data_IF_937811435955
#
_entry.id   IF_937811435955
#
_cell.length_a   1.000
_cell.length_b   1.000
_cell.length_c   1.000
_cell.angle_alpha   90.00
_cell.angle_beta   90.00
_cell.angle_gamma   90.00
#
_symmetry.space_group_name_H-M   'P 1'
#
loop_
_entity.id
_entity.type
_entity.pdbx_description
1 polymer ?
#
# COMPACT_ATOMS: atom_id res chain seq x y z
N UNK A 1 38.91 -4.33 -45.46
CA UNK A 1 38.34 -3.13 -44.72
C UNK A 1 37.18 -3.37 -44.17
N UNK A 2 36.01 -3.51 -45.16
CA UNK A 2 35.00 -3.56 -44.44
C UNK A 2 34.33 -4.62 -43.71
N UNK A 3 34.80 -5.07 -43.65
CA UNK A 3 34.38 -6.43 -42.94
C UNK A 3 34.76 -5.84 -40.94
N UNK A 4 36.12 -5.75 -41.23
CA UNK A 4 36.42 -4.83 -39.78
C UNK A 4 36.27 -3.83 -39.46
N UNK A 5 35.72 -2.67 -39.98
CA UNK A 5 35.15 -2.08 -39.67
C UNK A 5 33.27 -2.20 -38.86
N UNK A 6 32.60 -3.17 -39.55
CA UNK A 6 31.52 -3.89 -39.25
C UNK A 6 31.68 -4.62 -37.90
N UNK A 7 32.30 -5.26 -37.50
CA UNK A 7 32.99 -5.50 -36.73
C UNK A 7 33.49 -4.91 -35.34
N UNK A 8 34.02 -3.68 -35.82
CA UNK A 8 34.07 -2.64 -35.32
C UNK A 8 33.04 -1.71 -33.78
N UNK A 9 32.25 -1.65 -35.47
CA UNK A 9 30.66 -1.29 -34.78
C UNK A 9 29.74 -1.78 -33.99
N UNK A 10 29.89 -3.02 -34.15
CA UNK A 10 29.49 -3.98 -33.67
C UNK A 10 29.90 -4.39 -32.33
N UNK A 11 31.39 -4.10 -31.88
CA UNK A 11 31.90 -4.24 -30.43
C UNK A 11 31.55 -2.70 -29.68
N UNK A 12 31.26 -1.95 -30.62
CA UNK A 12 31.31 -0.28 -30.23
C UNK A 12 29.94 -0.31 -29.52
N UNK A 13 28.66 -0.90 -29.67
CA UNK A 13 27.49 -0.81 -29.36
C UNK A 13 26.61 -2.00 -28.14
N UNK A 14 28.27 -2.74 -27.87
CA UNK A 14 27.92 -3.23 -26.48
C UNK A 14 28.18 -3.01 -25.22
N UNK A 15 28.11 -1.89 -25.09
CA UNK A 15 28.63 -1.45 -23.26
C UNK A 15 27.56 -0.32 -22.66
N UNK A 16 25.95 -0.46 -22.88
CA UNK A 16 25.24 0.11 -22.27
C UNK A 16 23.95 -1.03 -21.53
N UNK A 17 24.21 -2.05 -21.84
CA UNK A 17 23.27 -2.86 -20.97
C UNK A 17 23.96 -2.88 -19.78
N UNK A 18 23.44 -2.10 -18.81
CA UNK A 18 23.53 -2.10 -17.27
C UNK A 18 22.78 -3.52 -16.80
N UNK A 19 23.43 -4.30 -16.16
CA UNK A 19 22.87 -5.56 -15.43
C UNK A 19 21.80 -4.42 -14.64
N UNK A 20 20.64 -4.55 -14.98
CA UNK A 20 19.09 -4.27 -13.71
C UNK A 20 19.09 -5.85 -13.74
N UNK A 21 19.74 -6.32 -12.69
CA UNK A 21 19.12 -7.32 -11.82
C UNK A 21 18.01 -7.17 -10.92
N UNK A 22 17.22 -8.07 -10.38
CA UNK A 22 16.11 -7.49 -9.38
C UNK A 22 16.59 -7.33 -8.06
N UNK A 23 15.96 -6.26 -7.69
CA UNK A 23 16.07 -5.05 -6.41
C UNK A 23 15.17 -5.48 -5.43
N UNK A 24 15.69 -6.97 -5.24
CA UNK A 24 15.08 -7.07 -3.97
C UNK A 24 15.81 -6.84 -2.34
N UNK A 25 15.78 -5.53 -2.03
CA UNK A 25 16.37 -5.26 -1.10
C UNK A 25 15.38 -4.88 0.15
N UNK A 26 15.20 -6.05 0.98
CA UNK A 26 14.55 -5.50 1.91
C UNK A 26 14.74 -6.01 2.99
N UNK A 27 14.99 -5.38 4.23
CA UNK A 27 15.70 -5.66 5.62
C UNK A 27 14.98 -6.06 6.54
N UNK A 28 13.18 -5.88 6.18
CA UNK A 28 11.92 -6.22 6.60
C UNK A 28 11.50 -7.67 6.10
N UNK A 29 10.69 -8.10 7.14
CA UNK A 29 9.69 -9.76 6.67
C UNK A 29 9.32 -9.59 5.57
N UNK A 30 8.48 -8.85 5.40
CA UNK A 30 8.07 -7.85 4.04
C UNK A 30 7.98 -6.93 3.42
N UNK A 31 7.78 -6.59 2.23
CA UNK A 31 8.10 -5.45 1.20
C UNK A 31 7.47 -4.69 1.59
N UNK A 32 7.88 -3.31 1.65
CA UNK A 32 7.11 -1.82 1.77
C UNK A 32 6.10 -2.15 0.39
N UNK A 33 6.24 -2.47 -0.97
CA UNK A 33 5.06 -2.60 -1.80
C UNK A 33 4.08 -3.35 -1.22
N UNK A 34 4.53 -4.33 -0.74
CA UNK A 34 3.36 -5.73 -0.14
C UNK A 34 2.47 -4.82 1.27
N UNK A 35 3.44 -3.81 2.21
CA UNK A 35 2.31 -3.21 3.57
C UNK A 35 1.70 -2.28 2.88
N UNK A 36 2.64 -1.68 1.76
CA UNK A 36 1.64 -0.48 0.97
C UNK A 36 0.55 -0.75 0.77
N UNK A 37 0.51 -1.85 0.02
CA UNK A 37 -0.88 -2.46 -1.50
C UNK A 37 -1.88 -3.03 -0.20
N UNK A 38 -0.90 -3.69 0.89
CA UNK A 38 -2.47 -4.77 1.39
C UNK A 38 -3.35 -3.26 2.50
N UNK A 39 -2.37 -2.62 3.20
CA UNK A 39 -2.91 -1.22 4.20
C UNK A 39 -3.83 -0.57 3.46
N UNK A 40 -3.68 0.17 1.87
CA UNK A 40 -4.16 0.85 1.28
C UNK A 40 -5.80 -0.18 0.69
N UNK A 41 -5.53 -1.72 0.47
CA UNK A 41 -6.38 -2.64 0.42
C UNK A 41 -7.32 -2.26 1.49
N UNK A 42 -6.99 -2.44 2.87
CA UNK A 42 -7.89 -2.72 3.58
C UNK A 42 -8.55 -1.15 3.89
N UNK A 43 -7.47 -0.01 3.87
CA UNK A 43 -8.59 1.33 3.83
C UNK A 43 -10.00 1.39 2.98
N UNK A 44 -9.41 1.10 1.43
CA UNK A 44 -10.48 1.30 0.78
C UNK A 44 -11.90 -0.06 1.18
N UNK A 45 -11.73 -0.89 1.55
CA UNK A 45 -12.33 -1.79 1.87
C UNK A 45 -13.59 -1.23 2.91
N UNK A 46 -12.99 -0.70 4.14
CA UNK A 46 -13.21 0.39 5.17
C UNK A 46 -14.23 1.35 4.90
N UNK A 47 -13.69 1.90 3.59
CA UNK A 47 -14.49 3.40 2.87
C UNK A 47 -15.83 3.12 2.66
N UNK A 48 -16.21 1.50 2.67
CA UNK A 48 -17.34 1.19 1.55
C UNK A 48 -18.33 1.02 2.81
N UNK A 49 -17.99 1.01 4.22
CA UNK A 49 -18.79 0.29 5.02
C UNK A 49 -19.79 1.63 5.43
N UNK A 50 -21.05 1.28 5.28
CA UNK A 50 -21.96 2.73 5.64
C UNK A 50 -21.52 2.26 7.32
N UNK A 51 -21.08 3.53 7.74
CA UNK A 51 -21.56 3.54 9.52
C UNK A 51 -22.11 4.85 9.94
N UNK A 52 -23.70 5.50 8.77
CA UNK A 52 -23.87 6.26 9.62
C UNK A 52 -25.24 5.90 10.76
N UNK A 53 -25.80 4.26 10.75
CA UNK A 53 -26.04 3.79 11.60
C UNK A 53 -25.55 3.76 12.98
N UNK A 54 -24.06 3.88 13.52
CA UNK A 54 -23.05 3.88 14.27
C UNK A 54 -23.16 5.19 15.06
N UNK A 55 -23.74 6.31 14.26
CA UNK A 55 -23.07 7.64 14.88
C UNK A 55 -24.02 7.97 15.83
N UNK A 56 -23.15 8.91 17.02
CA UNK A 56 -23.58 9.06 18.14
C UNK A 56 -23.66 7.86 19.56
N UNK A 57 -23.42 6.57 18.52
CA UNK A 57 -23.49 5.50 20.04
C UNK A 57 -22.37 5.27 19.93
N UNK A 58 -22.23 4.58 21.38
CA UNK A 58 -21.08 4.02 22.02
C UNK A 58 -21.01 2.32 21.14
N UNK A 59 -19.57 2.47 20.62
CA UNK A 59 -19.59 0.73 19.89
C UNK A 59 -18.17 -0.09 20.36
N UNK A 60 -18.48 -1.35 20.93
CA UNK A 60 -17.51 -2.19 21.07
C UNK A 60 -16.71 -2.72 19.31
N UNK A 61 -15.09 -3.30 19.78
CA UNK A 61 -15.39 -3.99 18.03
C UNK A 61 -14.70 -5.31 19.32
N UNK A 62 -15.43 -6.35 18.38
CA UNK A 62 -15.05 -7.82 18.69
C UNK A 62 -13.84 -7.97 17.47
N UNK A 63 -12.67 -7.70 17.93
CA UNK A 63 -11.46 -8.61 17.07
C UNK A 63 -11.28 -9.75 17.21
N UNK A 64 -11.91 -10.78 17.88
CA UNK A 64 -11.44 -11.71 18.24
C UNK A 64 -11.23 -12.94 17.32
N UNK A 65 -12.19 -13.03 16.40
CA UNK A 65 -12.21 -13.90 14.83
C UNK A 65 -11.21 -13.09 13.74
N UNK A 66 -10.60 -12.01 14.52
CA UNK A 66 -9.72 -11.47 12.54
C UNK A 66 -8.14 -11.53 13.57
N UNK A 67 -7.81 -12.15 12.27
CA UNK A 67 -6.36 -12.83 13.07
C UNK A 67 -4.89 -12.54 11.78
N UNK A 68 -4.51 -11.62 11.72
CA UNK A 68 -3.62 -11.00 10.65
C UNK A 68 -2.44 -9.81 10.84
N UNK A 69 -1.39 -10.35 10.30
CA UNK A 69 -0.14 -9.56 10.54
C UNK A 69 -0.58 -8.38 10.62
N UNK A 70 -1.14 -7.48 9.76
CA UNK A 70 -2.15 -6.45 9.62
C UNK A 70 -3.09 -5.81 10.08
N UNK A 71 -3.47 -6.68 11.22
CA UNK A 71 -4.60 -6.60 12.27
C UNK A 71 -4.52 -5.38 13.24
N UNK A 72 -2.93 -5.08 13.59
CA UNK A 72 -3.32 -3.42 13.93
C UNK A 72 -3.50 -2.29 13.39
N UNK A 73 -2.95 -1.96 12.39
CA UNK A 73 -3.34 -1.20 11.38
C UNK A 73 -4.78 -1.18 11.31
N UNK A 74 -5.58 -2.26 10.41
CA UNK A 74 -7.21 -2.20 10.22
C UNK A 74 -7.86 -1.76 11.12
N UNK A 75 -7.41 -2.23 12.73
CA UNK A 75 -8.26 -1.93 13.24
C UNK A 75 -7.95 -0.38 13.81
N UNK A 76 -7.09 0.06 13.77
CA UNK A 76 -6.66 1.86 14.28
C UNK A 76 -7.52 2.43 12.66
N UNK A 77 -7.05 1.51 11.65
CA UNK A 77 -8.23 2.52 10.25
C UNK A 77 -9.77 2.43 10.45
N UNK A 78 -10.00 1.12 11.30
CA UNK A 78 -11.73 1.22 11.44
C UNK A 78 -11.96 2.35 12.72
N UNK A 79 -11.56 2.05 13.73
CA UNK A 79 -11.32 3.45 14.53
C UNK A 79 -11.38 4.40 14.21
N UNK A 80 -10.69 5.02 13.55
CA UNK A 80 -10.65 6.38 12.59
C UNK A 80 -11.83 6.40 11.90
N UNK A 81 -12.34 5.35 10.98
CA UNK A 81 -13.29 5.89 9.97
C UNK A 81 -14.88 5.93 10.95
N UNK A 82 -14.72 5.15 11.92
CA UNK A 82 -15.73 5.15 13.35
C UNK A 82 -16.22 6.16 13.73
N UNK A 83 -14.54 6.69 14.11
CA UNK A 83 -14.56 7.99 14.99
C UNK A 83 -14.95 9.61 13.94
N UNK A 84 -14.38 9.58 12.94
CA UNK A 84 -15.13 10.95 11.73
C UNK A 84 -16.56 10.19 11.66
N UNK A 85 -16.95 9.01 11.60
CA UNK A 85 -18.62 8.95 11.61
C UNK A 85 -19.47 9.73 12.95
N UNK A 86 -18.44 10.09 13.94
CA UNK A 86 -19.41 10.29 15.36
C UNK A 86 -19.40 9.16 15.91
N UNK A 87 -19.10 7.72 15.93
CA UNK A 87 -19.04 6.92 17.16
C UNK A 87 -18.43 7.00 17.91
N UNK A 88 -18.75 6.40 19.22
CA UNK A 88 -17.67 6.49 20.45
C UNK A 88 -17.15 4.82 20.77
N UNK A 89 -16.01 4.79 20.70
CA UNK A 89 -15.44 3.50 20.92
C UNK A 89 -15.15 3.18 22.40
N UNK A 90 -15.70 2.10 23.08
CA UNK A 90 -15.57 2.00 24.33
C UNK A 90 -15.12 0.53 24.33
N UNK A 91 -14.93 0.02 25.55
CA UNK A 91 -14.29 -1.24 26.11
C UNK A 91 -15.53 -1.94 27.27
N UNK A 92 -16.40 -0.67 27.82
CA UNK A 92 -17.07 -1.24 28.85
C UNK A 92 -18.77 -0.54 28.43
N UNK A 93 -19.73 -0.90 28.68
CA UNK A 93 -21.07 -0.48 28.72
C UNK A 93 -21.49 0.27 27.43
N UNK A 94 -21.04 -0.36 25.88
CA UNK A 94 -20.99 -0.11 24.45
C UNK A 94 -22.91 -0.49 24.45
N UNK A 95 -23.80 0.42 23.64
CA UNK A 95 -24.48 -0.03 22.95
C UNK A 95 -24.62 -0.69 21.92
N UNK A 96 -23.49 -1.01 21.30
CA UNK A 96 -23.73 -2.10 20.07
C UNK A 96 -22.07 -2.79 20.01
N UNK A 97 -22.39 -4.03 19.83
CA UNK A 97 -21.27 -5.13 19.61
C UNK A 97 -20.66 -5.18 18.15
N UNK A 98 -19.58 -4.39 17.43
CA UNK A 98 -19.17 -4.95 15.92
C UNK A 98 -18.32 -5.79 15.87
N UNK A 99 -18.77 -6.95 15.47
CA UNK A 99 -17.84 -8.33 14.97
C UNK A 99 -16.71 -7.71 13.81
N UNK A 100 -15.64 -7.82 13.29
CA UNK A 100 -14.91 -7.49 12.31
C UNK A 100 -14.72 -9.25 11.73
N UNK A 101 -15.42 -9.47 10.58
CA UNK A 101 -15.29 -10.77 10.05
C UNK A 101 -14.05 -10.25 8.21
N UNK A 102 -12.75 -10.89 9.12
CA UNK A 102 -11.69 -10.76 7.47
C UNK A 102 -12.08 -11.93 6.85
N UNK A 103 -12.67 -11.92 5.19
CA UNK A 103 -12.43 -12.95 4.97
C UNK A 103 -11.43 -13.22 4.03
N UNK A 104 -10.57 -12.28 3.26
CA UNK A 104 -9.34 -12.32 3.08
C UNK A 104 -8.56 -10.91 2.95
N UNK A 105 -7.37 -10.98 3.62
CA UNK A 105 -6.93 -9.48 3.69
C UNK A 105 -4.77 -9.94 3.01
N UNK A 106 -4.29 -9.85 2.17
CA UNK A 106 -3.12 -10.33 1.66
C UNK A 106 -2.88 -9.80 0.35
N UNK A 107 -1.94 -10.41 -0.55
CA UNK A 107 -1.51 -9.68 -1.70
C UNK A 107 -1.10 -10.82 -2.70
N UNK A 108 -1.23 -10.45 -3.78
CA UNK A 108 -1.48 -11.78 -4.60
C UNK A 108 -0.19 -11.25 -5.55
N UNK A 109 0.77 -12.24 -5.96
CA UNK A 109 2.29 -11.96 -6.62
C UNK A 109 2.31 -12.67 -8.06
N UNK A 110 2.27 -12.03 -9.62
CA UNK A 110 2.52 -12.49 -10.48
C UNK A 110 3.57 -12.41 -11.21
N UNK A 111 4.25 -13.08 -11.97
CA UNK A 111 5.70 -12.67 -12.71
C UNK A 111 5.09 -13.65 -14.13
N UNK A 112 5.19 -12.61 -15.11
CA UNK A 112 4.63 -13.30 -16.21
C UNK A 112 6.04 -12.89 -16.95
N UNK A 113 7.17 -13.53 -17.41
CA UNK A 113 7.84 -13.41 -18.64
C UNK A 113 8.36 -14.30 -19.47
N UNK A 114 8.75 -13.49 -20.62
CA UNK A 114 8.84 -14.01 -22.00
C UNK A 114 10.60 -13.85 -22.62
N UNK A 115 11.19 -14.89 -22.56
CA UNK A 115 12.75 -14.58 -22.24
C UNK A 115 13.35 -16.01 -21.33
N UNK A 116 15.03 -15.83 -21.65
CA UNK A 116 15.26 -16.54 -20.49
C UNK A 116 15.77 -15.56 -19.07
N UNK A 117 15.46 -16.32 -18.38
CA UNK A 117 15.25 -16.10 -16.34
C UNK A 117 16.75 -16.06 -16.52
N UNK A 118 17.04 -15.24 -15.56
CA UNK A 118 18.25 -15.58 -14.65
C UNK A 118 18.42 -17.00 -14.35
N UNK A 119 20.05 -17.49 -14.99
CA UNK A 119 20.26 -18.68 -14.90
C UNK A 119 21.67 -18.48 -13.67
N UNK A 120 21.52 -19.62 -12.83
CA UNK A 120 22.67 -19.79 -11.98
C UNK A 120 24.05 -20.51 -13.14
N UNK A 121 24.76 -19.94 -13.18
CA UNK A 121 26.55 -20.60 -13.46
C UNK A 121 27.06 -20.86 -12.94
N UNK A 122 27.18 -22.01 -12.85
CA UNK A 122 28.61 -22.50 -11.76
C UNK A 122 29.36 -23.59 -12.76
N UNK A 123 30.73 -23.22 -12.66
CA UNK A 123 31.27 -23.17 -12.92
C UNK A 123 33.01 -24.45 -11.90
N UNK A 124 33.37 -25.77 -12.02
CA UNK A 124 34.29 -25.79 -10.86
C UNK A 124 35.35 -24.79 -10.66
N UNK A 125 36.09 -24.76 -9.61
CA UNK A 125 37.20 -23.51 -9.50
C UNK A 125 36.36 -22.73 -9.79
N UNK A 126 35.23 -21.73 -9.87
CA UNK A 126 35.43 -20.24 -9.95
C UNK A 126 33.88 -20.26 -9.02
N UNK A 127 33.35 -19.15 -8.23
CA UNK A 127 32.31 -18.94 -7.54
C UNK A 127 31.60 -18.63 -8.15
N UNK A 128 30.19 -19.32 -8.17
CA UNK A 128 29.17 -19.12 -9.02
C UNK A 128 28.58 -17.56 -9.13
N UNK A 129 28.33 -17.64 -10.58
CA UNK A 129 27.50 -16.39 -11.02
C UNK A 129 26.08 -16.73 -11.65
N UNK A 130 25.34 -15.84 -11.32
CA UNK A 130 24.19 -15.79 -12.29
C UNK A 130 24.18 -15.20 -13.17
N UNK A 131 23.71 -15.75 -14.26
CA UNK A 131 23.91 -14.85 -15.58
C UNK A 131 22.31 -13.80 -15.52
N UNK A 132 22.51 -12.45 -16.09
CA UNK A 132 21.18 -11.78 -15.91
C UNK A 132 20.64 -12.57 -16.85
N UNK A 133 18.65 -12.30 -16.48
CA UNK A 133 18.18 -13.13 -18.08
C UNK A 133 17.76 -12.01 -18.77
N UNK A 134 17.82 -12.57 -20.07
CA UNK A 134 17.51 -12.00 -21.10
C UNK A 134 15.82 -12.02 -21.57
N UNK A 135 15.31 -10.93 -20.85
CA UNK A 135 13.85 -10.67 -20.96
C UNK A 135 13.87 -9.91 -22.56
N UNK A 136 12.98 -10.62 -23.37
CA UNK A 136 12.12 -9.33 -24.68
C UNK A 136 10.86 -8.66 -24.01
N UNK A 137 10.48 -9.64 -22.34
CA UNK A 137 9.15 -9.24 -22.49
C UNK A 137 9.30 -9.07 -20.69
N UNK A 138 8.37 -8.72 -20.03
CA UNK A 138 8.78 -9.40 -18.49
C UNK A 138 7.32 -8.30 -17.78
N UNK A 139 6.27 -8.86 -16.96
CA UNK A 139 5.39 -8.25 -16.82
C UNK A 139 5.54 -9.29 -15.25
N UNK A 140 5.41 -7.95 -14.28
CA UNK A 140 5.51 -8.21 -12.39
C UNK A 140 3.90 -7.63 -12.19
N UNK A 141 3.28 -8.17 -11.58
CA UNK A 141 2.20 -7.42 -10.96
C UNK A 141 1.80 -7.97 -10.05
N UNK A 142 1.98 -7.03 -8.52
CA UNK A 142 1.31 -7.26 -7.47
C UNK A 142 0.02 -6.58 -6.76
N UNK A 143 -1.00 -7.09 -6.32
CA UNK A 143 -2.05 -6.72 -6.42
C UNK A 143 -2.28 -7.47 -4.87
N UNK A 144 -2.72 -5.93 -3.66
CA UNK A 144 -3.43 -5.60 -2.71
C UNK A 144 -5.05 -6.04 -2.77
N UNK A 145 -5.74 -7.35 -2.02
CA UNK A 145 -7.23 -7.70 -1.77
C UNK A 145 -7.18 -7.69 -0.31
N UNK A 146 -8.31 -6.87 -0.21
CA UNK A 146 -9.37 -7.22 1.30
C UNK A 146 -10.69 -6.98 0.92
N UNK A 147 -10.73 -8.31 1.86
CA UNK A 147 -12.33 -8.50 1.97
C UNK A 147 -12.84 -8.60 3.38
N UNK A 148 -13.74 -7.65 3.77
CA UNK A 148 -13.99 -7.42 5.04
C UNK A 148 -15.85 -7.58 5.14
N UNK A 149 -16.45 -8.06 6.45
CA UNK A 149 -17.82 -7.51 6.78
C UNK A 149 -17.83 -7.47 8.26
N UNK A 150 -18.71 -6.48 8.37
CA UNK A 150 -19.27 -6.34 9.90
C UNK A 150 -20.72 -6.57 10.21
N UNK A 151 -20.25 -7.34 11.43
CA UNK A 151 -21.87 -7.87 12.16
C UNK A 151 -21.78 -6.31 13.53
N UNK A 152 -23.27 -6.19 13.63
CA UNK A 152 -23.53 -5.67 14.76
C UNK A 152 -24.99 -6.53 15.24
N UNK A 153 -23.90 -6.67 16.75
CA UNK A 153 -25.01 -7.34 17.75
C UNK A 153 -25.62 -6.26 19.18
N UNK A 154 -26.64 -6.59 19.45
CA UNK A 154 -27.09 -5.93 20.77
C UNK A 154 -26.05 -6.93 21.99
N UNK A 155 -25.48 -5.90 22.88
CA UNK A 155 -24.66 -6.12 23.91
C UNK A 155 -25.40 -7.47 25.07
N UNK A 156 -26.50 -7.09 24.96
CA UNK A 156 -26.89 -7.35 26.43
C UNK A 156 -27.86 -8.89 25.88
N UNK A 157 -28.45 -8.87 24.96
CA UNK A 157 -29.33 -10.19 24.32
C UNK A 157 -28.58 -10.86 23.26
N UNK A 158 -27.09 -10.38 22.43
CA UNK A 158 -26.36 -10.62 21.63
C UNK A 158 -27.14 -11.63 20.61
N UNK A 159 -28.22 -10.36 20.39
CA UNK A 159 -29.04 -10.47 19.45
C UNK A 159 -28.91 -9.83 18.06
N UNK A 160 -28.78 -10.53 16.23
CA UNK A 160 -27.92 -10.20 15.60
C UNK A 160 -28.96 -8.98 15.00
N UNK A 161 -28.48 -7.13 14.96
CA UNK A 161 -28.63 -6.13 14.30
C UNK A 161 -29.10 -6.46 12.72
N UNK A 162 -28.04 -5.84 12.60
CA UNK A 162 -27.43 -5.97 10.61
C UNK A 162 -25.74 -6.41 10.50
N UNK A 163 -25.60 -6.38 8.78
CA UNK A 163 -24.19 -6.85 8.42
C UNK A 163 -24.24 -5.50 7.55
N UNK A 164 -22.99 -5.14 7.24
CA UNK A 164 -22.24 -4.37 6.41
C UNK A 164 -22.40 -5.02 4.86
N UNK A 165 -22.61 -6.35 5.00
CA UNK A 165 -22.23 -7.58 3.55
C UNK A 165 -21.22 -7.16 3.06
N UNK A 166 -20.58 -7.98 2.24
CA UNK A 166 -18.99 -8.30 1.81
C UNK A 166 -18.36 -6.84 1.06
N UNK A 167 -17.60 -6.31 1.71
CA UNK A 167 -16.52 -4.81 1.66
C UNK A 167 -14.94 -5.26 1.25
N UNK A 168 -15.20 -5.17 -0.48
CA UNK A 168 -14.01 -4.94 -1.08
C UNK A 168 -13.09 -3.87 -1.28
N UNK A 169 -11.89 -4.37 -0.60
CA UNK A 169 -10.66 -3.07 -1.01
C UNK A 169 -9.74 -3.80 -1.73
N UNK A 170 -9.34 -3.08 -3.19
CA UNK A 170 -8.68 -3.80 -4.04
C UNK A 170 -7.38 -2.48 -4.86
N UNK A 171 -5.71 -3.67 -4.43
CA UNK A 171 -4.93 -2.34 -4.68
C UNK A 171 -3.64 -3.36 -6.08
N UNK A 172 -3.28 -2.38 -7.12
CA UNK A 172 -2.15 -3.19 -7.71
C UNK A 172 -1.35 -2.17 -7.66
N UNK A 173 -0.20 -2.95 -8.18
CA UNK A 173 1.18 -2.24 -8.91
C UNK A 173 2.06 -3.93 -10.39
N UNK A 174 1.83 -3.08 -10.90
CA UNK A 174 2.17 -3.17 -12.52
C UNK A 174 3.97 -2.48 -12.88
N UNK A 175 4.40 -3.65 -13.08
CA UNK A 175 5.54 -3.53 -13.30
C UNK A 175 5.97 -4.05 -14.92
N UNK A 176 7.03 -3.06 -15.80
CA UNK A 176 6.66 -3.30 -17.13
C UNK A 176 8.38 -4.17 -17.61
N UNK A 177 8.69 -4.62 -17.99
CA UNK A 177 10.21 -4.73 -19.01
C UNK A 177 9.85 -4.64 -19.90
N UNK A 178 10.53 -4.16 -21.64
CA UNK A 178 10.26 -4.42 -22.32
C UNK A 178 11.57 -4.29 -23.28
N UNK A 179 12.20 -5.36 -24.04
CA UNK A 179 13.22 -5.61 -24.56
C UNK A 179 14.86 -5.47 -22.99
N UNK A 180 14.57 -6.06 -22.13
CA UNK A 180 15.64 -5.40 -21.16
C UNK A 180 15.49 -4.44 -20.16
N UNK A 181 14.52 -3.11 -20.53
CA UNK A 181 14.88 -2.14 -20.42
C UNK A 181 13.59 -1.94 -19.43
N UNK A 182 13.64 -1.00 -17.70
CA UNK A 182 12.58 -0.70 -16.86
C UNK A 182 13.02 -1.15 -15.89
N UNK A 183 11.99 -1.45 -14.76
CA UNK A 183 10.96 -1.29 -14.58
C UNK A 183 9.92 0.19 -14.70
N UNK A 184 9.16 0.44 -15.96
CA UNK A 184 8.22 1.24 -16.43
C UNK A 184 6.95 0.56 -15.46
N UNK A 185 6.64 1.61 -14.16
CA UNK A 185 5.12 1.40 -13.67
C UNK A 185 4.68 2.73 -14.29
N UNK A 186 2.98 2.30 -14.35
CA UNK A 186 2.15 3.37 -14.78
C UNK A 186 1.25 3.72 -13.61
N UNK A 187 0.30 4.37 -13.76
CA UNK A 187 -0.80 4.51 -12.56
C UNK A 187 -0.89 3.34 -11.63
N UNK A 188 -0.68 3.65 -10.33
CA UNK A 188 -0.58 2.50 -9.34
C UNK A 188 -0.88 3.32 -8.10
N UNK A 189 -0.86 2.01 -7.14
CA UNK A 189 -1.45 2.28 -5.69
C UNK A 189 -0.65 2.41 -4.77
N UNK A 190 0.76 2.00 -4.79
CA UNK A 190 1.54 2.39 -4.12
C UNK A 190 2.21 3.48 -4.11
N UNK A 191 2.82 4.47 -5.09
CA UNK A 191 2.81 6.07 -4.66
C UNK A 191 1.45 6.77 -4.49
N UNK A 192 1.79 7.85 -3.70
CA UNK A 192 0.60 8.95 -3.88
C UNK A 192 0.84 9.50 -5.32
N UNK A 193 -0.75 10.21 -5.55
CA UNK A 193 -0.23 10.49 -6.56
C UNK A 193 0.14 11.82 -6.50
N UNK A 194 1.39 12.13 -7.35
CA UNK A 194 1.90 14.10 -7.04
C UNK A 194 0.85 15.24 -7.22
N UNK A 195 0.32 14.76 -5.61
CA UNK A 195 -0.61 16.22 -5.38
C UNK A 195 0.30 17.37 -6.18
N UNK A 196 -0.55 18.04 -7.09
CA UNK A 196 0.15 19.06 -7.87
C UNK A 196 0.24 20.12 -7.32
N UNK A 197 1.61 20.43 -6.89
CA UNK A 197 2.01 21.79 -5.96
C UNK A 197 2.21 22.72 -6.47
N UNK A 198 0.85 23.14 -7.51
CA UNK A 198 0.29 24.47 -7.34
C UNK A 198 0.08 25.29 -6.35
N UNK A 199 1.08 25.70 -5.76
CA UNK A 199 0.81 26.32 -4.40
C UNK A 199 -0.64 26.90 -4.63
N UNK A 200 -1.22 27.55 -3.40
CA UNK A 200 -1.90 27.95 -2.88
C UNK A 200 -1.50 29.51 -3.22
N UNK A 201 -2.22 30.46 -4.48
CA UNK A 201 -2.04 31.70 -4.52
C UNK A 201 -1.71 32.08 -3.68
N UNK A 202 -0.47 33.15 -2.35
CA UNK A 202 -0.74 33.34 -1.20
C UNK A 202 -0.87 34.64 -1.46
N UNK A 203 -3.01 35.25 -1.17
CA UNK A 203 -3.38 36.35 -1.16
C UNK A 203 -2.35 37.17 -0.54
N UNK A 204 -1.94 38.21 -0.98
CA UNK A 204 -1.75 39.64 -0.92
C UNK A 204 -1.21 39.81 0.96
N UNK A 205 -0.40 40.00 1.86
CA UNK A 205 -0.83 40.80 3.68
C UNK A 205 -2.05 41.78 3.86
N UNK A 206 -2.92 41.00 4.25
CA UNK A 206 -3.84 41.79 4.52
C UNK A 206 -2.79 42.59 5.91
N UNK A 207 -2.35 43.69 5.65
CA UNK A 207 -1.40 44.73 6.41
C UNK A 207 -2.53 45.40 7.46
N UNK A 208 -2.69 44.34 8.90
CA UNK A 208 -4.26 44.88 9.78
C UNK A 208 -2.95 45.21 10.86
N UNK A 209 -3.09 47.13 10.60
CA UNK A 209 -2.61 48.00 11.60
C UNK A 209 -3.19 47.67 13.44
N UNK A 210 -1.45 47.91 14.14
CA UNK A 210 -2.15 47.43 15.32
C UNK A 210 -2.23 47.82 16.40
N UNK A 211 -2.01 47.02 17.86
CA UNK A 211 -2.28 47.68 18.99
C UNK A 211 -1.91 46.42 20.08
N UNK A 212 -1.36 47.21 20.87
CA UNK A 212 -0.64 46.92 22.08
C UNK A 212 -0.88 45.38 22.98
N UNK A 213 0.06 44.95 23.65
CA UNK A 213 0.63 44.69 25.34
C UNK A 213 1.76 43.91 25.58
N UNK A 214 2.62 44.54 26.63
CA UNK A 214 3.45 43.56 26.66
C UNK A 214 3.72 42.75 27.86
N UNK A 215 3.88 41.34 27.80
CA UNK A 215 3.63 40.06 28.64
C UNK A 215 5.15 40.35 29.50
N UNK A 216 4.85 40.72 30.62
CA UNK A 216 5.62 40.59 32.19
C UNK A 216 6.32 39.30 32.52
N UNK A 217 7.85 39.39 32.40
CA UNK A 217 8.44 38.27 33.11
C UNK A 217 9.06 38.06 34.14
N UNK A 218 8.04 37.35 35.01
CA UNK A 218 8.51 37.02 36.19
C UNK A 218 7.90 35.36 36.59
N UNK A 219 9.39 34.50 36.61
CA UNK A 219 9.68 33.70 37.10
C UNK A 219 9.02 33.13 37.92
N UNK A 220 8.42 31.49 38.13
CA UNK A 220 8.52 30.38 39.08
C UNK A 220 7.81 28.79 38.69
#
# INVERSE_FOLDING_TARGET
MLRTRLLLLAAAALPCGGCVGEIRDTTTARTATEMLLVSTAAERALDRYDVSSLSGRKVWIDDSRFDSVDKPFVLSALRDHLSIAGARIVERDPDVHLEIRSAALGIWDGDMTLGVPPLPFTVQGLPAVTLPGLYIFRRHSQQGYAKFQFWTYDPQTMVYLSSSGDLWGHTYYNQWWWFGIGPFDGSNDVYPDLVDSTLPDSDPEDEGDGDGAPIDDQRR
#
